data_IF_304897145591
#
_entry.id   IF_304897145591
#
_cell.length_a   1.000
_cell.length_b   1.000
_cell.length_c   1.000
_cell.angle_alpha   90.00
_cell.angle_beta   90.00
_cell.angle_gamma   90.00
#
_symmetry.space_group_name_H-M   'P 1'
#
loop_
_entity.id
_entity.type
_entity.pdbx_description
1 polymer ?
#
# COMPACT_ATOMS: atom_id res chain seq x y z
N UNK A 1 17.00 -11.86 -9.80
CA UNK A 1 16.33 -10.77 -9.08
C UNK A 1 15.31 -11.64 -7.84
N UNK A 2 14.47 -12.11 -8.02
CA UNK A 2 13.85 -12.93 -6.74
C UNK A 2 14.70 -13.32 -5.95
N UNK A 3 16.08 -14.43 -5.87
CA UNK A 3 16.54 -14.69 -4.40
C UNK A 3 17.23 -13.07 -3.73
N UNK A 4 17.43 -12.05 -4.06
CA UNK A 4 17.59 -11.19 -3.30
C UNK A 4 16.09 -10.39 -2.92
N UNK A 5 15.52 -10.58 -3.38
CA UNK A 5 13.54 -10.05 -2.84
C UNK A 5 13.46 -10.73 -1.19
N UNK A 6 13.81 -12.08 -1.65
CA UNK A 6 13.87 -13.13 -0.48
C UNK A 6 14.34 -12.33 0.91
N UNK A 7 15.47 -11.81 0.74
CA UNK A 7 16.37 -11.18 2.36
C UNK A 7 15.97 -9.74 2.01
N UNK A 8 15.49 -8.84 1.40
CA UNK A 8 14.61 -7.56 2.14
C UNK A 8 14.19 -7.77 3.46
N UNK A 9 14.06 -6.43 4.40
CA UNK A 9 13.53 -6.08 4.96
C UNK A 9 12.55 -4.80 4.73
N UNK A 10 11.19 -5.38 3.67
CA UNK A 10 10.09 -4.69 3.05
C UNK A 10 8.92 -5.28 4.36
N UNK A 11 8.09 -4.39 4.25
CA UNK A 11 6.49 -4.88 4.71
C UNK A 11 6.05 -5.53 3.80
N UNK A 12 6.26 -5.35 2.05
CA UNK A 12 5.62 -6.09 1.48
C UNK A 12 6.33 -6.27 0.10
N UNK A 13 6.33 -7.73 0.08
CA UNK A 13 7.35 -8.44 -1.50
C UNK A 13 6.15 -8.82 -2.80
N UNK A 14 6.41 -7.90 -4.15
CA UNK A 14 5.29 -8.61 -5.04
C UNK A 14 5.92 -9.57 -5.82
N UNK A 15 5.66 -10.46 -6.37
CA UNK A 15 6.19 -11.55 -7.69
C UNK A 15 5.50 -10.43 -9.27
N UNK A 16 6.19 -10.32 -9.52
CA UNK A 16 5.73 -9.85 -11.43
C UNK A 16 5.18 -11.00 -12.35
N UNK A 17 4.04 -10.57 -12.66
CA UNK A 17 3.85 -11.70 -14.04
C UNK A 17 3.06 -10.51 -14.94
N UNK A 18 2.80 -9.48 -14.73
CA UNK A 18 2.55 -7.80 -15.90
C UNK A 18 3.27 -7.71 -16.50
N UNK A 19 3.31 -6.34 -16.57
CA UNK A 19 4.06 -5.80 -17.81
C UNK A 19 5.29 -5.89 -17.69
N UNK A 20 6.08 -6.09 -16.40
CA UNK A 20 7.88 -6.16 -16.15
C UNK A 20 7.92 -7.72 -16.88
N UNK A 21 7.08 -8.26 -16.99
CA UNK A 21 7.50 -9.88 -17.89
C UNK A 21 6.82 -9.83 -19.60
N UNK A 22 8.03 -9.59 -20.19
CA UNK A 22 7.45 -10.15 -21.84
C UNK A 22 6.66 -10.72 -22.11
N UNK A 23 6.13 -10.84 -23.15
CA UNK A 23 5.41 -12.21 -23.29
C UNK A 23 5.63 -13.70 -23.44
N UNK A 24 7.10 -13.64 -24.26
CA UNK A 24 7.77 -14.95 -24.35
C UNK A 24 8.26 -15.45 -23.67
N UNK A 25 8.16 -14.73 -22.23
CA UNK A 25 8.89 -15.19 -20.62
C UNK A 25 8.11 -14.99 -19.66
N UNK A 26 6.80 -14.94 -19.89
CA UNK A 26 5.69 -15.18 -18.68
C UNK A 26 5.93 -16.70 -18.53
N UNK A 27 5.73 -17.70 -19.33
CA UNK A 27 5.37 -19.17 -18.81
C UNK A 27 7.08 -19.27 -18.08
N UNK A 28 7.97 -18.95 -18.22
CA UNK A 28 9.24 -19.23 -17.50
C UNK A 28 9.30 -18.71 -15.96
N UNK A 29 8.30 -17.12 -16.03
CA UNK A 29 8.24 -16.44 -14.61
C UNK A 29 7.25 -17.07 -14.24
N UNK A 30 5.83 -17.49 -14.41
CA UNK A 30 5.45 -18.66 -13.34
C UNK A 30 5.40 -19.40 -13.38
N UNK A 31 6.89 -20.60 -13.95
CA UNK A 31 7.29 -21.57 -13.24
C UNK A 31 8.40 -21.24 -12.38
N UNK A 32 8.79 -20.09 -12.37
CA UNK A 32 10.08 -19.27 -11.40
C UNK A 32 9.11 -19.20 -9.68
N UNK A 33 8.10 -18.84 -9.72
CA UNK A 33 6.98 -18.18 -9.35
C UNK A 33 6.57 -19.94 -8.46
N UNK A 34 5.95 -20.75 -8.74
CA UNK A 34 5.56 -21.82 -8.76
C UNK A 34 6.73 -23.00 -7.87
N UNK A 35 7.93 -22.67 -8.13
CA UNK A 35 9.33 -22.96 -7.45
C UNK A 35 9.44 -22.49 -6.14
N UNK A 36 8.39 -21.39 -5.75
CA UNK A 36 8.90 -20.70 -4.10
C UNK A 36 7.93 -21.37 -3.26
N UNK A 37 8.30 -20.65 -2.32
CA UNK A 37 7.14 -21.26 -0.43
C UNK A 37 7.12 -19.48 -0.11
N UNK A 38 6.33 -19.21 0.36
CA UNK A 38 6.19 -18.41 1.15
C UNK A 38 7.28 -17.85 2.16
N UNK A 39 7.75 -18.56 3.47
CA UNK A 39 8.69 -18.90 3.81
C UNK A 39 10.00 -18.29 3.70
N UNK A 40 10.06 -18.51 1.92
CA UNK A 40 11.50 -17.97 1.43
C UNK A 40 11.85 -16.49 2.11
N UNK A 41 10.45 -15.80 2.12
CA UNK A 41 10.66 -14.16 2.16
C UNK A 41 10.73 -13.40 3.81
N UNK A 42 11.29 -12.78 3.91
CA UNK A 42 11.43 -11.95 4.95
C UNK A 42 10.31 -10.51 5.12
N UNK A 43 9.22 -10.42 3.92
CA UNK A 43 8.61 -9.24 3.86
C UNK A 43 7.42 -9.76 4.64
N UNK A 44 6.44 -9.39 5.13
CA UNK A 44 5.76 -9.29 5.76
C UNK A 44 4.09 -10.15 5.37
N UNK A 45 3.89 -9.74 4.08
CA UNK A 45 3.26 -9.60 3.23
C UNK A 45 4.05 -10.19 1.67
N UNK A 46 3.53 -11.18 1.16
CA UNK A 46 4.03 -11.99 -0.28
C UNK A 46 3.17 -12.05 -0.88
N UNK A 47 2.73 -11.16 -2.01
CA UNK A 47 1.85 -10.96 -3.12
C UNK A 47 2.17 -11.30 -4.73
N UNK A 48 1.42 -11.62 -5.75
CA UNK A 48 1.72 -11.61 -6.93
C UNK A 48 1.09 -10.77 -7.43
N UNK A 49 1.60 -9.72 -8.71
CA UNK A 49 0.76 -9.12 -9.93
C UNK A 49 0.49 -10.09 -10.88
N UNK A 50 -0.72 -9.87 -10.86
CA UNK A 50 -0.80 -10.94 -12.22
C UNK A 50 -1.37 -10.16 -13.87
N UNK A 51 -1.81 -10.85 -14.48
CA UNK A 51 -2.51 -10.23 -15.48
C UNK A 51 -3.34 -9.74 -15.71
N UNK A 52 -4.05 -8.88 -15.85
CA UNK A 52 -5.14 -7.88 -16.02
C UNK A 52 -6.32 -9.12 -16.72
N UNK A 53 -7.63 -9.42 -16.20
CA UNK A 53 -8.45 -9.83 -16.53
C UNK A 53 -8.63 -10.47 -18.03
N UNK A 54 -8.98 -9.51 -18.88
CA UNK A 54 -9.10 -9.59 -20.03
C UNK A 54 -7.98 -9.89 -21.43
N UNK A 55 -6.91 -10.10 -21.09
CA UNK A 55 -5.69 -10.56 -21.23
C UNK A 55 -5.55 -12.26 -21.67
N UNK A 56 -4.89 -12.83 -22.40
CA UNK A 56 -4.86 -14.19 -22.75
C UNK A 56 -3.81 -15.29 -21.59
N UNK A 57 -3.42 -14.26 -20.80
CA UNK A 57 -2.29 -14.66 -20.20
C UNK A 57 -3.05 -14.48 -18.70
N UNK A 58 -4.57 -14.42 -18.33
CA UNK A 58 -4.71 -14.06 -16.94
C UNK A 58 -5.82 -15.64 -16.36
N UNK A 59 -5.82 -16.54 -17.64
CA UNK A 59 -6.08 -17.57 -17.05
C UNK A 59 -4.86 -18.75 -16.84
N UNK A 60 -3.82 -18.43 -17.21
CA UNK A 60 -2.61 -19.89 -16.72
C UNK A 60 -2.28 -18.62 -15.36
N UNK A 61 -2.15 -17.79 -14.78
CA UNK A 61 -2.08 -16.76 -13.64
C UNK A 61 -2.97 -17.26 -12.56
N UNK A 62 -4.73 -17.67 -12.88
CA UNK A 62 -5.23 -18.76 -12.06
C UNK A 62 -5.04 -20.26 -12.08
N UNK A 63 -4.48 -20.80 -12.65
CA UNK A 63 -3.67 -22.13 -12.37
C UNK A 63 -2.89 -22.07 -11.70
N UNK A 64 -1.67 -21.13 -11.85
CA UNK A 64 -0.99 -20.85 -11.02
C UNK A 64 -1.13 -21.05 -9.71
N UNK A 65 -1.89 -20.09 -9.38
CA UNK A 65 -2.67 -20.00 -7.92
C UNK A 65 -3.47 -20.99 -7.26
N UNK A 66 -4.24 -21.70 -8.46
CA UNK A 66 -4.77 -23.08 -8.11
C UNK A 66 -3.34 -24.15 -7.51
N UNK A 67 -2.71 -24.45 -8.43
CA UNK A 67 -1.46 -25.20 -8.59
C UNK A 67 -0.84 -25.26 -7.30
N UNK A 68 -0.70 -24.15 -6.16
CA UNK A 68 -0.01 -24.47 -4.78
C UNK A 68 0.37 -23.24 -4.65
N UNK A 69 0.51 -22.11 -5.48
CA UNK A 69 1.06 -20.79 -5.11
C UNK A 69 0.27 -20.45 -4.05
N UNK A 70 -1.11 -20.02 -4.48
CA UNK A 70 -2.07 -19.38 -3.44
C UNK A 70 -2.29 -20.01 -2.36
N UNK A 71 -1.41 -21.27 -2.05
CA UNK A 71 -1.55 -21.59 -0.64
C UNK A 71 -0.88 -20.68 0.28
N UNK A 72 0.38 -20.09 -0.09
CA UNK A 72 1.10 -19.15 0.99
C UNK A 72 1.27 -17.47 0.16
N UNK A 73 0.35 -17.03 -1.00
CA UNK A 73 0.54 -15.91 -0.89
C UNK A 73 -0.73 -15.06 0.66
N UNK A 74 -0.34 -13.86 0.30
CA UNK A 74 -1.54 -13.29 1.18
C UNK A 74 -2.34 -12.46 0.56
N UNK A 75 -1.87 -11.65 -0.62
CA UNK A 75 -2.67 -10.91 -2.06
C UNK A 75 -2.35 -10.88 -3.19
N UNK A 76 -3.08 -10.48 -3.66
CA UNK A 76 -3.25 -10.45 -5.16
C UNK A 76 -2.94 -8.52 -5.64
N UNK A 77 -1.84 -8.14 -6.66
CA UNK A 77 -2.02 -6.80 -7.05
C UNK A 77 -2.74 -7.47 -8.36
N UNK A 78 -4.38 -6.59 -8.86
CA UNK A 78 -4.96 -6.74 -9.28
C UNK A 78 -4.65 -5.23 -10.17
N UNK A 79 -4.21 -5.34 -11.72
CA UNK A 79 -4.03 -4.44 -12.46
C UNK A 79 -5.46 -4.48 -13.01
N UNK A 80 -5.07 -2.89 -13.58
CA UNK A 80 -5.79 -2.46 -14.51
C UNK A 80 -7.31 -2.38 -14.11
N UNK A 81 -7.61 -2.16 -12.94
CA UNK A 81 -9.17 -2.00 -12.33
C UNK A 81 -9.80 -0.80 -12.78
N UNK A 82 -11.09 -1.00 -13.25
CA UNK A 82 -11.78 -0.05 -13.99
C UNK A 82 -13.34 0.18 -13.24
N UNK A 83 -13.59 -0.70 -12.76
CA UNK A 83 -15.18 -0.95 -11.82
C UNK A 83 -15.08 -1.90 -10.60
N UNK A 84 -16.09 -1.83 -9.57
CA UNK A 84 -16.30 -2.85 -8.95
C UNK A 84 -16.59 -4.38 -8.82
N UNK A 85 -17.34 -3.69 -10.30
CA UNK A 85 -17.62 -5.44 -11.21
C UNK A 85 -16.17 -5.85 -11.13
N UNK A 86 -14.99 -5.36 -11.94
CA UNK A 86 -13.59 -5.99 -12.16
C UNK A 86 -13.18 -6.91 -10.68
N UNK A 87 -13.54 -6.32 -9.47
CA UNK A 87 -13.09 -6.92 -8.34
C UNK A 87 -13.73 -7.98 -7.56
N UNK A 88 -15.15 -7.79 -7.98
CA UNK A 88 -15.91 -8.98 -7.74
C UNK A 88 -15.92 -10.37 -8.73
N UNK A 89 -15.69 -10.08 -9.98
CA UNK A 89 -15.24 -11.16 -10.61
C UNK A 89 -13.90 -11.37 -10.43
N UNK A 90 -13.17 -11.50 -10.58
CA UNK A 90 -11.83 -11.64 -9.55
C UNK A 90 -12.05 -12.50 -8.39
N UNK A 91 -12.94 -11.67 -7.25
CA UNK A 91 -13.11 -12.47 -5.69
C UNK A 91 -13.93 -13.78 -6.08
N UNK A 92 -14.52 -14.14 -7.29
CA UNK A 92 -15.35 -15.14 -7.43
C UNK A 92 -13.88 -16.22 -7.41
N UNK A 93 -13.22 -15.98 -8.37
CA UNK A 93 -11.65 -17.23 -8.69
C UNK A 93 -10.86 -16.86 -7.38
N UNK A 94 -10.88 -16.14 -6.90
CA UNK A 94 -10.17 -16.14 -5.43
C UNK A 94 -11.14 -17.36 -4.13
N UNK A 95 -12.15 -17.34 -4.33
CA UNK A 95 -12.96 -18.30 -3.66
C UNK A 95 -12.79 -19.38 -4.20
N UNK A 96 -13.15 -19.92 -5.63
CA UNK A 96 -12.34 -21.22 -6.15
C UNK A 96 -10.95 -21.27 -5.76
N UNK A 97 -9.88 -20.39 -5.57
CA UNK A 97 -8.85 -20.89 -5.26
C UNK A 97 -9.00 -21.52 -4.03
N UNK A 98 -9.20 -20.51 -3.11
CA UNK A 98 -9.05 -20.71 -1.47
C UNK A 98 -9.71 -22.06 -1.17
N UNK A 99 -10.91 -22.91 -1.53
CA UNK A 99 -11.86 -23.62 -1.37
C UNK A 99 -11.08 -24.63 -2.29
N UNK A 100 -10.43 -24.38 -3.35
CA UNK A 100 -9.44 -26.10 -3.88
C UNK A 100 -8.36 -26.22 -3.16
N UNK A 101 -7.91 -25.17 -1.94
CA UNK A 101 -6.55 -25.41 -1.42
C UNK A 101 -7.14 -25.34 -0.26
N UNK A 102 -8.13 -25.76 0.35
CA UNK A 102 -8.36 -25.61 1.55
C UNK A 102 -8.31 -24.39 2.54
N UNK A 103 -8.12 -22.99 2.28
CA UNK A 103 -8.05 -22.13 2.85
C UNK A 103 -9.17 -21.33 3.16
N UNK A 104 -9.41 -20.42 4.13
CA UNK A 104 -10.52 -20.01 4.80
C UNK A 104 -10.83 -18.87 3.21
N UNK A 105 -12.10 -18.78 3.34
CA UNK A 105 -13.09 -17.65 2.23
C UNK A 105 -12.44 -16.58 2.79
N UNK A 106 -11.76 -15.52 2.07
CA UNK A 106 -11.63 -14.19 2.19
C UNK A 106 -9.82 -13.99 2.78
N UNK A 107 -9.59 -15.11 2.53
CA UNK A 107 -7.89 -15.12 2.93
C UNK A 107 -6.69 -14.55 2.29
N UNK A 108 -7.28 -14.04 0.62
CA UNK A 108 -6.08 -13.96 -0.24
C UNK A 108 -7.02 -12.79 -0.36
N UNK A 109 -6.20 -11.46 0.29
CA UNK A 109 -6.39 -9.85 -0.69
C UNK A 109 -6.53 -9.72 -1.64
N UNK A 110 -6.61 -8.44 -1.97
CA UNK A 110 -7.00 -7.66 -3.33
C UNK A 110 -6.30 -6.93 -2.89
N UNK A 111 -4.87 -6.16 -3.86
CA UNK A 111 -4.29 -4.59 -3.80
C UNK A 111 -4.87 -3.76 -4.94
N UNK A 112 -6.13 -2.97 -5.16
CA UNK A 112 -6.15 -3.10 -6.41
C UNK A 112 -5.18 -1.91 -7.40
N UNK A 113 -5.12 -2.18 -8.05
CA UNK A 113 -4.61 -0.89 -9.31
C UNK A 113 -5.23 -0.08 -10.01
N UNK A 114 -5.24 1.34 -9.61
CA UNK A 114 -5.62 2.58 -10.13
C UNK A 114 -5.07 3.03 -10.82
N UNK A 115 -5.07 2.78 -12.46
CA UNK A 115 -3.92 3.15 -12.97
C UNK A 115 -5.00 3.45 -14.94
N UNK A 116 -5.91 4.41 -14.68
CA UNK A 116 -6.32 4.68 -15.62
C UNK A 116 -8.04 5.39 -15.26
N UNK A 117 -8.33 6.28 -16.27
CA UNK A 117 -9.26 7.63 -15.52
C UNK A 117 -10.84 6.90 -15.06
N UNK A 118 -11.01 5.73 -15.64
CA UNK A 118 -11.87 5.22 -15.55
C UNK A 118 -12.25 3.83 -14.27
N UNK A 119 -10.84 3.98 -13.88
CA UNK A 119 -10.86 3.26 -12.59
C UNK A 119 -10.86 3.97 -11.61
N UNK A 120 -9.75 5.83 -11.64
CA UNK A 120 -10.13 7.06 -10.66
C UNK A 120 -11.71 6.96 -10.59
N UNK A 121 -12.16 7.06 -11.61
CA UNK A 121 -13.70 7.81 -11.48
C UNK A 121 -14.31 6.81 -10.29
N UNK A 122 -14.16 5.10 -10.42
CA UNK A 122 -14.99 4.69 -9.85
C UNK A 122 -13.88 4.12 -8.75
N UNK A 123 -12.86 4.61 -8.39
CA UNK A 123 -11.93 4.25 -6.75
C UNK A 123 -12.82 4.63 -5.70
N UNK A 124 -13.99 4.55 -5.55
CA UNK A 124 -14.29 4.62 -4.16
C UNK A 124 -15.27 3.10 -4.06
N UNK A 125 -15.78 3.02 -5.19
CA UNK A 125 -16.79 1.60 -5.31
C UNK A 125 -15.59 0.37 -5.63
N UNK A 126 -15.15 0.71 -5.88
CA UNK A 126 -13.39 -0.34 -5.55
C UNK A 126 -12.99 -0.28 -4.66
N UNK A 127 -12.80 0.36 -4.00
CA UNK A 127 -12.24 0.37 -2.70
C UNK A 127 -13.43 0.18 -1.34
N UNK A 128 -14.72 0.19 -1.90
CA UNK A 128 -15.71 -1.08 -0.85
C UNK A 128 -15.96 -2.43 -1.05
N UNK A 129 -15.22 -2.62 -2.09
CA UNK A 129 -15.41 -4.27 -1.85
C UNK A 129 -14.69 -5.14 -1.19
N UNK A 130 -15.48 -5.96 -0.40
CA UNK A 130 -15.00 -6.61 0.75
C UNK A 130 -13.44 -7.49 0.80
N UNK A 131 -13.02 -7.54 -0.32
CA UNK A 131 -11.19 -7.84 -0.40
C UNK A 131 -10.61 -6.94 -0.57
N UNK A 132 -11.18 -5.82 -1.25
CA UNK A 132 -10.04 -4.53 -1.18
C UNK A 132 -9.01 -4.83 0.20
N UNK A 133 -7.79 -4.53 0.30
CA UNK A 133 -6.99 -4.20 1.36
C UNK A 133 -6.28 -3.05 0.87
N UNK A 134 -5.73 -2.80 -0.04
CA UNK A 134 -5.38 -1.35 -0.83
C UNK A 134 -5.86 -0.98 -2.01
N UNK A 135 -5.60 0.54 -1.84
CA UNK A 135 -5.67 0.97 -3.49
C UNK A 135 -4.15 1.46 -3.94
N UNK A 136 -3.61 0.94 -4.86
CA UNK A 136 -2.33 1.23 -5.22
C UNK A 136 -2.17 2.17 -6.65
N UNK A 137 -2.08 2.85 -6.88
CA UNK A 137 -1.37 4.13 -7.81
C UNK A 137 -0.19 3.79 -9.07
N UNK A 138 -1.31 3.41 -10.54
CA UNK A 138 -0.03 2.85 -11.07
C UNK A 138 -0.16 4.41 -12.43
N UNK A 139 1.69 5.30 -12.31
CA UNK A 139 1.70 6.31 -12.86
C UNK A 139 1.76 6.21 -14.44
N UNK A 140 2.54 5.12 -14.57
CA UNK A 140 2.55 5.07 -16.15
C UNK A 140 1.71 5.04 -16.97
N UNK A 141 1.08 3.98 -16.63
CA UNK A 141 -0.42 3.58 -17.21
C UNK A 141 -1.60 4.82 -17.44
N UNK A 142 -1.85 5.39 -15.88
CA UNK A 142 -2.94 6.16 -16.06
C UNK A 142 -2.53 7.46 -16.83
N UNK A 143 -1.13 7.86 -16.78
CA UNK A 143 -0.41 8.90 -17.78
C UNK A 143 -0.82 8.75 -19.41
N UNK A 144 -0.40 7.30 -19.41
CA UNK A 144 -1.19 6.83 -21.44
C UNK A 144 -2.21 6.73 -21.23
N UNK A 145 -3.51 6.70 -20.41
CA UNK A 145 -4.50 6.29 -20.40
C UNK A 145 -5.36 7.81 -20.57
N UNK A 146 -4.69 8.95 -19.99
CA UNK A 146 -4.84 10.57 -20.08
C UNK A 146 -4.51 10.98 -21.54
N UNK A 147 -3.36 10.73 -21.79
CA UNK A 147 -2.63 11.03 -22.90
C UNK A 147 -1.56 11.90 -22.84
N UNK A 148 -1.13 12.02 -21.62
CA UNK A 148 -0.47 13.12 -21.26
C UNK A 148 1.11 12.74 -21.59
N UNK A 149 1.52 13.41 -21.66
CA UNK A 149 3.13 13.02 -22.24
C UNK A 149 3.88 13.30 -20.33
N UNK A 150 4.91 12.13 -20.51
CA UNK A 150 5.37 11.52 -19.52
C UNK A 150 6.01 12.10 -18.79
N UNK A 151 6.50 13.38 -18.89
CA UNK A 151 6.57 14.69 -18.10
C UNK A 151 5.77 15.00 -17.28
N UNK A 152 4.52 14.63 -17.59
CA UNK A 152 3.52 15.84 -16.86
C UNK A 152 3.69 15.09 -15.39
N UNK A 153 4.33 15.41 -14.71
CA UNK A 153 4.63 15.45 -12.84
C UNK A 153 3.38 16.00 -12.50
N UNK A 154 2.75 17.16 -12.68
CA UNK A 154 1.78 18.00 -11.96
C UNK A 154 0.32 17.62 -11.82
N UNK A 155 -0.07 16.36 -12.88
CA UNK A 155 -1.21 15.66 -13.12
C UNK A 155 -1.84 15.16 -11.84
N UNK A 156 -0.28 14.31 -11.01
CA UNK A 156 -0.88 13.70 -10.81
C UNK A 156 -1.50 13.76 -9.02
N UNK A 157 -1.35 14.94 -8.18
CA UNK A 157 -2.12 14.89 -7.09
C UNK A 157 -3.61 15.36 -7.20
N UNK A 158 -4.42 15.21 -8.14
CA UNK A 158 -5.56 14.94 -8.16
C UNK A 158 -6.17 13.67 -7.71
N UNK A 159 -5.00 12.53 -8.97
CA UNK A 159 -5.55 11.27 -8.93
C UNK A 159 -4.85 10.83 -7.55
N UNK A 160 -4.02 11.06 -7.05
CA UNK A 160 -3.09 10.55 -5.73
C UNK A 160 -4.06 11.29 -4.15
N UNK A 161 -5.17 12.31 -4.33
CA UNK A 161 -5.81 12.65 -3.69
C UNK A 161 -7.13 12.04 -3.31
N UNK A 162 -7.62 12.03 -4.46
CA UNK A 162 -8.79 10.76 -4.95
C UNK A 162 -8.97 9.35 -4.27
N UNK A 163 -7.78 8.65 -5.00
CA UNK A 163 -7.31 7.35 -3.96
C UNK A 163 -7.13 7.35 -2.77
N UNK A 164 -6.65 8.02 -2.02
CA UNK A 164 -6.02 8.08 -0.55
C UNK A 164 -7.55 8.37 -0.17
N UNK A 165 -8.70 9.48 -0.51
CA UNK A 165 -9.67 9.65 0.19
C UNK A 165 -10.49 8.38 0.00
N UNK A 166 -11.03 7.89 -1.17
CA UNK A 166 -11.34 6.64 -1.07
C UNK A 166 -10.69 5.14 -0.55
N UNK A 167 -9.23 5.22 -0.44
CA UNK A 167 -9.07 4.27 0.89
C UNK A 167 -9.51 4.52 2.12
N UNK A 168 -9.60 5.70 2.04
CA UNK A 168 -9.58 6.17 4.04
C UNK A 168 -11.01 6.03 4.23
N UNK A 169 -12.12 5.95 3.38
CA UNK A 169 -13.49 5.93 3.40
C UNK A 169 -13.84 4.24 3.72
N UNK A 170 -12.93 3.57 2.89
CA UNK A 170 -12.97 1.92 3.53
C UNK A 170 -12.50 1.77 4.48
N UNK A 171 -11.54 2.71 4.89
CA UNK A 171 -10.49 1.85 5.99
C UNK A 171 -9.31 1.08 5.89
N UNK A 172 -8.88 1.30 4.20
CA UNK A 172 -8.41 0.40 3.61
C UNK A 172 -6.69 1.25 3.43
N UNK A 173 -5.55 0.57 3.20
CA UNK A 173 -4.26 1.03 2.75
C UNK A 173 -4.70 2.08 1.32
N UNK A 174 -3.33 3.13 1.52
CA UNK A 174 -3.37 3.73 0.29
C UNK A 174 -1.95 3.86 -0.35
N UNK A 175 -1.24 3.68 -1.14
CA UNK A 175 0.04 3.01 -1.26
C UNK A 175 0.36 4.08 -3.16
N UNK A 176 1.61 4.49 -2.90
CA UNK A 176 1.87 5.57 -3.72
C UNK A 176 2.54 4.37 -4.98
N UNK A 177 2.63 4.55 -6.44
CA UNK A 177 3.36 4.11 -7.09
C UNK A 177 4.48 4.21 -7.45
N UNK A 178 5.24 3.60 -8.68
CA UNK A 178 6.74 3.76 -8.73
C UNK A 178 6.70 5.04 -9.37
N UNK A 179 8.54 5.53 -8.84
CA UNK A 179 9.22 6.17 -9.62
C UNK A 179 10.21 5.70 -10.48
N UNK A 180 9.57 5.81 -12.55
CA UNK A 180 10.22 5.10 -13.12
C UNK A 180 11.48 4.82 -13.64
N UNK A 181 12.42 6.62 -13.04
CA UNK A 181 13.83 7.14 -13.21
C UNK A 181 14.20 6.17 -11.62
N UNK A 182 14.43 5.19 -12.04
CA UNK A 182 14.71 3.80 -10.98
C UNK A 182 16.10 4.16 -10.53
N UNK A 183 17.20 5.28 -10.85
CA UNK A 183 18.68 5.02 -10.61
C UNK A 183 18.63 6.68 -9.77
N UNK A 184 17.77 7.73 -10.29
CA UNK A 184 17.75 9.26 -9.44
C UNK A 184 17.06 9.08 -8.21
N UNK A 185 17.12 8.51 -7.05
CA UNK A 185 17.03 8.26 -5.80
C UNK A 185 16.71 9.68 -5.11
N UNK A 186 17.20 10.87 -5.65
CA UNK A 186 16.55 12.39 -5.50
C UNK A 186 14.92 12.41 -6.37
N UNK A 187 14.75 12.21 -7.06
CA UNK A 187 13.45 12.18 -7.60
C UNK A 187 12.13 11.14 -7.09
N UNK A 188 12.85 9.85 -6.50
CA UNK A 188 12.15 8.92 -5.64
C UNK A 188 11.59 9.73 -4.37
N UNK A 189 12.83 10.06 -3.84
CA UNK A 189 12.49 10.94 -2.79
C UNK A 189 11.62 12.09 -2.15
N UNK A 190 11.95 13.11 -3.52
CA UNK A 190 10.47 13.87 -4.06
C UNK A 190 9.55 13.34 -3.81
N UNK A 191 9.14 12.44 -5.15
CA UNK A 191 7.78 11.53 -5.14
C UNK A 191 7.47 11.33 -3.68
N UNK A 192 8.37 10.16 -3.23
CA UNK A 192 8.03 9.92 -1.87
C UNK A 192 7.26 10.51 -0.72
N UNK A 193 7.94 11.89 -0.84
CA UNK A 193 8.26 12.86 0.23
C UNK A 193 6.40 13.60 0.20
N UNK A 194 5.82 13.82 -1.10
CA UNK A 194 5.02 14.17 -1.34
C UNK A 194 3.26 13.04 -1.04
N UNK A 195 3.68 12.01 -1.18
CA UNK A 195 2.92 10.72 -1.03
C UNK A 195 3.07 10.89 0.34
N UNK A 196 4.14 11.00 1.50
CA UNK A 196 4.07 10.97 2.66
C UNK A 196 3.10 11.79 3.34
N UNK A 197 3.39 13.24 2.65
CA UNK A 197 3.09 14.32 2.95
C UNK A 197 1.29 14.45 3.32
N UNK A 198 0.94 13.66 2.25
CA UNK A 198 -0.47 13.33 1.85
C UNK A 198 -1.15 12.83 2.97
N UNK A 199 -0.72 11.79 2.96
CA UNK A 199 -0.53 10.67 4.22
C UNK A 199 -0.71 9.00 3.70
N UNK A 200 -0.13 9.30 2.49
CA UNK A 200 -0.28 7.53 1.91
C UNK A 200 0.54 6.71 3.08
N UNK A 201 0.28 5.65 2.71
CA UNK A 201 0.93 4.34 4.10
C UNK A 201 2.29 4.02 2.95
N UNK A 202 2.79 3.97 2.17
CA UNK A 202 4.23 3.58 1.77
C UNK A 202 4.17 4.00 0.18
N UNK A 203 5.11 3.23 -0.65
CA UNK A 203 5.07 3.82 -2.06
C UNK A 203 6.16 1.94 -2.42
N UNK A 204 5.43 2.26 -3.90
CA UNK A 204 6.52 1.33 -4.64
C UNK A 204 7.62 1.35 -4.95
N UNK A 205 8.51 0.65 -4.34
CA UNK A 205 10.19 0.41 -4.97
C UNK A 205 10.42 -0.64 -6.28
N UNK A 206 11.26 -0.47 -7.31
CA UNK A 206 11.74 -0.35 -8.06
C UNK A 206 12.80 -0.76 -8.03
N UNK A 207 13.70 -0.57 -7.18
CA UNK A 207 15.36 -0.97 -7.13
C UNK A 207 15.63 -0.79 -5.49
N UNK A 208 16.10 -1.82 -5.00
CA UNK A 208 16.52 -2.21 -4.01
C UNK A 208 17.31 -0.78 -3.14
N UNK A 209 18.21 0.23 -3.87
CA UNK A 209 18.57 1.54 -3.44
C UNK A 209 17.59 2.19 -3.62
N UNK A 210 16.49 2.37 -3.43
CA UNK A 210 15.32 3.18 -3.23
C UNK A 210 14.34 2.96 -1.64
N UNK A 211 14.71 1.51 -0.88
CA UNK A 211 14.47 0.73 0.15
C UNK A 211 14.65 1.22 1.50
N UNK A 212 15.30 2.28 1.31
CA UNK A 212 16.33 3.30 2.62
C UNK A 212 15.66 4.51 2.54
N UNK A 213 15.74 4.90 1.29
CA UNK A 213 15.13 6.10 1.35
C UNK A 213 13.38 5.91 1.88
N UNK A 214 12.85 4.97 1.18
CA UNK A 214 11.48 5.03 1.51
C UNK A 214 11.43 4.46 3.07
N UNK A 215 11.44 3.99 3.76
CA UNK A 215 11.38 3.85 5.03
C UNK A 215 12.06 4.81 5.77
N UNK A 216 13.00 5.81 5.51
CA UNK A 216 13.30 7.00 5.48
C UNK A 216 12.25 8.29 5.95
N UNK A 217 11.37 7.56 4.72
CA UNK A 217 10.15 9.18 4.57
C UNK A 217 8.88 8.89 5.03
N UNK A 218 8.71 7.26 4.87
CA UNK A 218 7.35 6.81 5.35
C UNK A 218 7.65 6.41 7.25
N UNK A 219 8.60 6.54 7.33
CA UNK A 219 8.74 6.03 9.19
C UNK A 219 8.62 7.75 10.09
N UNK A 220 7.77 8.31 10.85
CA UNK A 220 8.10 8.90 11.86
C UNK A 220 9.73 9.25 12.16
N UNK A 221 10.03 10.54 12.44
CA UNK A 221 10.94 10.58 12.98
C UNK A 221 11.27 10.10 15.06
N UNK A 222 12.10 9.98 15.07
CA UNK A 222 12.04 9.91 16.93
C UNK A 222 11.58 10.61 17.66
N UNK A 223 11.60 11.72 16.73
CA UNK A 223 11.11 13.06 17.93
C UNK A 223 9.92 13.91 17.11
N UNK A 224 9.39 12.97 16.20
CA UNK A 224 7.66 13.22 15.91
C UNK A 224 7.27 12.27 16.04
N UNK A 225 7.72 11.17 16.64
CA UNK A 225 7.12 10.04 17.21
C UNK A 225 7.01 10.35 18.56
N UNK A 226 8.23 10.81 19.71
CA UNK A 226 7.86 11.66 20.52
C UNK A 226 7.21 12.81 20.94
N UNK A 227 6.57 13.64 20.29
CA UNK A 227 5.72 14.56 20.22
C UNK A 227 4.35 14.10 20.36
N UNK A 228 4.09 13.42 19.52
CA UNK A 228 3.05 12.77 19.20
C UNK A 228 2.55 11.96 20.07
N UNK A 229 3.65 11.04 20.58
CA UNK A 229 3.12 10.21 22.23
C UNK A 229 2.48 11.30 23.29
N UNK A 230 3.54 12.18 23.68
CA UNK A 230 3.24 13.34 24.22
C UNK A 230 1.84 14.23 24.44
N UNK A 231 1.79 14.20 22.92
CA UNK A 231 0.29 14.67 22.69
C UNK A 231 -0.31 13.85 23.43
N UNK A 232 -0.47 13.07 22.89
CA UNK A 232 -1.80 11.65 23.50
C UNK A 232 -1.57 11.70 25.22
N UNK A 233 -0.84 11.95 25.77
CA UNK A 233 -0.75 11.97 26.89
C UNK A 233 -1.28 13.23 27.96
N UNK A 234 -0.88 14.11 26.92
CA UNK A 234 -1.08 15.88 27.45
C UNK A 234 -3.34 16.12 27.26
N UNK A 235 -3.19 15.28 26.16
CA UNK A 235 -4.84 15.22 25.57
C UNK A 235 -5.63 14.18 27.10
N UNK A 236 -4.89 13.15 27.21
CA UNK A 236 -5.53 12.48 28.03
C UNK A 236 -5.58 12.85 29.72
N UNK A 237 -4.73 13.80 29.65
CA UNK A 237 -4.76 14.81 31.23
C UNK A 237 -5.76 15.50 30.97
N UNK A 238 -5.19 16.41 30.12
CA UNK A 238 -6.58 17.93 29.82
C UNK A 238 -7.62 17.50 29.54
N UNK A 239 -8.75 16.24 29.31
CA UNK A 239 -9.55 15.26 29.11
C UNK A 239 -9.91 14.72 30.71
N UNK A 240 -9.40 14.51 31.42
CA UNK A 240 -9.55 13.93 32.63
C UNK A 240 -9.66 15.18 33.52
N UNK A 241 -10.53 14.48 34.78
CA UNK A 241 -10.91 15.76 36.04
C UNK A 241 -9.84 16.29 36.79
N UNK A 242 -8.70 15.50 36.81
CA UNK A 242 -7.47 16.30 37.08
C UNK A 242 -6.75 17.50 36.23
N UNK A 243 -6.95 17.60 35.22
CA UNK A 243 -6.91 18.70 33.90
C UNK A 243 -8.25 19.34 33.40
N UNK A 244 -9.35 19.59 34.27
CA UNK A 244 -10.15 20.52 33.97
C UNK A 244 -11.35 19.49 33.31
N UNK A 245 -11.47 18.44 32.84
CA UNK A 245 -12.44 17.55 31.89
C UNK A 245 -12.49 19.04 30.54
N UNK A 246 -11.18 19.11 29.72
CA UNK A 246 -11.56 20.23 28.81
C UNK A 246 -11.41 19.61 27.52
N UNK A 247 -12.50 18.94 26.46
CA UNK A 247 -12.71 19.09 25.24
C UNK A 247 -11.74 19.38 24.62
N UNK A 248 -11.14 20.57 24.54
CA UNK A 248 -9.77 21.29 24.09
C UNK A 248 -8.81 21.95 25.18
N UNK A 249 -7.53 22.15 24.82
CA UNK A 249 -6.36 22.41 25.40
C UNK A 249 -5.64 23.29 24.81
N UNK A 250 -4.36 23.95 25.27
CA UNK A 250 -3.31 24.52 24.79
C UNK A 250 -2.27 23.60 25.29
N UNK A 251 -1.14 23.15 24.54
CA UNK A 251 -0.31 22.05 24.38
C UNK A 251 1.02 22.75 23.61
N UNK A 252 1.81 23.06 23.98
CA UNK A 252 3.06 23.73 23.41
C UNK A 252 2.83 24.82 22.38
N UNK A 253 1.55 25.81 22.86
CA UNK A 253 1.80 27.12 22.57
C UNK A 253 0.32 26.20 21.14
N UNK A 254 0.26 25.23 20.67
CA UNK A 254 -1.07 25.21 19.79
C UNK A 254 -2.38 24.54 20.48
N UNK A 255 -3.57 24.78 19.86
CA UNK A 255 -4.89 24.27 20.66
C UNK A 255 -4.66 22.32 19.65
N UNK A 256 -5.00 21.94 20.87
CA UNK A 256 -5.03 20.35 20.91
C UNK A 256 -6.57 19.90 21.00
N UNK A 257 -7.28 18.87 20.18
CA UNK A 257 -8.61 18.50 20.28
C UNK A 257 -8.60 16.69 19.87
N UNK A 258 -9.78 16.55 19.77
CA UNK A 258 -9.79 15.01 18.90
C UNK A 258 -9.76 14.57 18.06
N UNK A 259 -9.24 15.95 17.13
CA UNK A 259 -8.51 15.82 15.29
C UNK A 259 -7.18 15.51 15.85
N UNK A 260 -6.66 16.87 17.14
CA UNK A 260 -4.94 16.24 17.09
C UNK A 260 -4.43 14.80 17.29
N UNK A 261 -5.69 14.73 18.01
CA UNK A 261 -5.26 13.06 19.13
C UNK A 261 -5.17 12.04 17.94
N UNK A 262 -6.58 12.01 16.94
CA UNK A 262 -6.56 10.67 16.09
C UNK A 262 -5.26 11.06 14.81
N UNK A 263 -4.50 12.41 14.68
CA UNK A 263 -3.14 12.76 13.98
C UNK A 263 -2.34 11.99 14.75
N UNK A 264 -2.61 12.28 16.15
CA UNK A 264 -1.20 11.28 16.78
C UNK A 264 -1.20 9.79 17.13
N UNK A 265 -2.33 9.52 17.14
CA UNK A 265 -2.68 8.19 16.90
C UNK A 265 -1.66 7.17 15.95
N UNK A 266 -2.15 7.88 14.75
CA UNK A 266 -1.51 7.83 13.48
C UNK A 266 -0.31 7.70 13.41
N UNK A 267 0.56 8.69 14.07
CA UNK A 267 2.31 9.00 13.66
C UNK A 267 2.49 7.62 14.92
N UNK A 268 1.80 7.73 15.73
CA UNK A 268 2.33 6.63 17.51
C UNK A 268 2.00 5.07 16.58
N UNK A 269 0.87 4.72 16.01
CA UNK A 269 1.03 3.84 15.34
C UNK A 269 1.40 2.66 14.59
N UNK A 270 2.05 4.22 13.58
CA UNK A 270 3.46 3.68 12.35
C UNK A 270 4.77 3.90 13.15
N UNK A 271 5.11 4.85 14.17
CA UNK A 271 6.48 4.94 14.55
C UNK A 271 6.33 2.84 15.59
N UNK A 272 5.53 2.84 16.30
CA UNK A 272 5.56 1.38 16.58
C UNK A 272 5.30 0.43 16.35
N UNK A 273 5.04 0.08 14.62
CA UNK A 273 5.16 -0.69 13.63
C UNK A 273 6.66 -0.99 12.98
N UNK A 274 7.30 0.31 13.37
CA UNK A 274 8.78 0.62 12.74
C UNK A 274 9.55 -0.09 14.06
N UNK A 275 9.09 0.07 14.81
CA UNK A 275 10.36 -0.37 16.06
C UNK A 275 10.70 0.48 17.17
N UNK A 276 9.68 1.88 16.66
CA UNK A 276 9.92 3.20 17.62
C UNK A 276 9.63 2.91 19.01
N UNK A 277 10.22 3.33 20.10
CA UNK A 277 9.65 3.53 21.49
C UNK A 277 9.85 5.12 22.25
N UNK A 278 9.04 5.40 22.95
CA UNK A 278 9.03 6.49 23.57
C UNK A 278 9.59 6.63 24.12
N UNK A 279 10.37 7.90 24.32
CA UNK A 279 11.68 8.52 25.20
C UNK A 279 11.12 9.24 26.19
N UNK A 280 10.70 10.42 25.22
CA UNK A 280 10.16 11.50 26.08
C UNK A 280 8.61 11.47 26.39
N UNK A 281 8.18 11.78 28.01
CA UNK A 281 6.94 12.19 28.16
C UNK A 281 6.70 13.50 28.60
N UNK A 282 4.96 12.99 28.72
CA UNK A 282 4.30 14.76 29.20
C UNK A 282 4.46 14.45 30.40
N UNK A 283 5.10 16.18 31.20
CA UNK A 283 4.72 16.51 32.73
C UNK A 283 3.58 17.76 32.33
N UNK A 284 2.68 17.69 33.37
CA UNK A 284 1.59 18.53 33.72
C UNK A 284 2.01 19.41 33.99
#
# INVERSE_FOLDING_TARGET
MIEKAKSFGVDQVFLDLEDAVAPEAKLQARQSIAALNGDDFKAAIVSIRINAINTPWFNEDIELLKSGTGSWIDSIILPKVHTANDVEVFSKHLAEIEKALGRAKGSINIDAQIESAKGLVNCEAIAACERVSSLNFGPADFMADLGAPAESVTSHEYALMKILVAARAAGIAALDGPTLEVREISKFEASAQIAATMGFDGKWVLHPDQIESCHRIFTPSQERFDDAACLLEAYEYFTSAAGGAKGAAIYKGAMIDEASRKMALAVVGRGRASGLNQIKRFLP
#
